data_IF_925432230056
#
_entry.id   IF_925432230056
#
_cell.length_a   1.000
_cell.length_b   1.000
_cell.length_c   1.000
_cell.angle_alpha   90.00
_cell.angle_beta   90.00
_cell.angle_gamma   90.00
#
_symmetry.space_group_name_H-M   'P 1'
#
loop_
_entity.id
_entity.type
_entity.pdbx_description
1 polymer ?
#
# COMPACT_ATOMS: atom_id res chain seq x y z
N UNK A 1 3.04 -9.27 -34.36
CA UNK A 1 1.31 -9.75 -33.84
C UNK A 1 0.62 -8.77 -33.18
N UNK A 2 -0.34 -7.54 -34.23
CA UNK A 2 -1.25 -7.06 -33.74
C UNK A 2 -2.26 -7.63 -33.02
N UNK A 3 -2.55 -7.18 -31.64
CA UNK A 3 -3.52 -7.97 -31.03
C UNK A 3 -4.91 -7.91 -31.74
N UNK A 4 -5.26 -7.28 -32.61
CA UNK A 4 -6.39 -7.69 -33.33
C UNK A 4 -6.57 -9.05 -33.79
N UNK A 5 -5.06 -9.61 -34.74
CA UNK A 5 -5.11 -10.65 -35.16
C UNK A 5 -5.63 -12.16 -34.26
N UNK A 6 -4.65 -12.05 -33.33
CA UNK A 6 -4.72 -12.85 -31.99
C UNK A 6 -6.36 -12.98 -31.39
N UNK A 7 -7.21 -11.94 -31.61
CA UNK A 7 -8.73 -11.51 -31.15
C UNK A 7 -8.92 -12.17 -32.38
N UNK A 8 -8.91 -12.52 -33.46
CA UNK A 8 -9.40 -12.62 -34.73
C UNK A 8 -9.39 -14.75 -34.37
N UNK A 9 -8.21 -14.85 -34.37
CA UNK A 9 -7.65 -16.40 -34.59
C UNK A 9 -8.26 -17.05 -33.38
N UNK A 10 -8.76 -16.17 -32.10
CA UNK A 10 -9.20 -16.89 -30.77
C UNK A 10 -10.46 -17.21 -30.94
N UNK A 11 -11.59 -16.10 -31.24
CA UNK A 11 -12.91 -16.34 -32.04
C UNK A 11 -13.14 -17.59 -33.07
N UNK A 12 -11.96 -18.05 -34.04
CA UNK A 12 -12.60 -19.07 -34.76
C UNK A 12 -12.52 -20.36 -34.19
N UNK A 13 -11.46 -19.86 -33.46
CA UNK A 13 -10.67 -21.36 -32.55
C UNK A 13 -11.96 -21.33 -31.57
N UNK A 14 -12.38 -20.76 -31.05
CA UNK A 14 -13.68 -20.99 -30.00
C UNK A 14 -15.45 -21.50 -31.15
N UNK A 15 -15.71 -21.22 -32.08
CA UNK A 15 -16.32 -21.26 -33.38
C UNK A 15 -16.18 -22.55 -33.70
N UNK A 16 -14.78 -23.06 -34.02
CA UNK A 16 -14.92 -24.54 -34.76
C UNK A 16 -14.52 -25.56 -33.20
N UNK A 17 -15.50 -25.36 -31.96
CA UNK A 17 -16.01 -25.95 -31.05
C UNK A 17 -14.29 -26.65 -30.06
N UNK A 18 -13.25 -25.40 -30.38
CA UNK A 18 -11.92 -26.04 -29.80
C UNK A 18 -11.72 -25.55 -28.55
N UNK A 19 -11.20 -25.69 -27.82
CA UNK A 19 -10.89 -25.04 -26.19
C UNK A 19 -9.69 -23.87 -26.34
N UNK A 20 -9.84 -22.68 -25.67
CA UNK A 20 -8.79 -21.70 -25.82
C UNK A 20 -8.47 -21.38 -24.53
N UNK A 21 -7.15 -21.53 -24.23
CA UNK A 21 -6.37 -21.38 -23.49
C UNK A 21 -5.95 -19.53 -23.23
N UNK A 22 -6.43 -18.62 -22.48
CA UNK A 22 -5.88 -17.35 -22.32
C UNK A 22 -5.05 -16.99 -21.09
N UNK A 23 -4.27 -15.93 -20.93
CA UNK A 23 -3.82 -15.66 -19.86
C UNK A 23 -4.38 -14.43 -19.41
N UNK A 24 -4.88 -14.79 -18.33
CA UNK A 24 -5.92 -13.82 -17.15
C UNK A 24 -4.48 -12.17 -17.20
N UNK A 25 -5.56 -11.16 -17.87
CA UNK A 25 -4.47 -9.87 -17.40
C UNK A 25 -5.56 -9.05 -16.27
N UNK A 26 -5.08 -8.46 -15.64
CA UNK A 26 -5.78 -7.76 -14.40
C UNK A 26 -5.96 -8.45 -13.21
N UNK A 27 -6.68 -7.48 -12.72
CA UNK A 27 -7.33 -8.31 -11.15
C UNK A 27 -8.86 -7.71 -11.23
N UNK A 28 -9.51 -7.97 -11.68
CA UNK A 28 -11.02 -7.93 -11.58
C UNK A 28 -11.75 -9.06 -10.57
N UNK A 29 -11.18 -9.62 -11.68
CA UNK A 29 -12.18 -11.45 -10.83
C UNK A 29 -11.05 -11.41 -9.45
N UNK A 30 -9.92 -10.97 -9.00
CA UNK A 30 -9.74 -11.17 -7.53
C UNK A 30 -10.84 -11.24 -7.04
N UNK A 31 -10.83 -12.29 -5.44
CA UNK A 31 -9.30 -13.65 -5.29
C UNK A 31 -9.66 -14.56 -6.38
N UNK A 32 -10.82 -14.89 -7.25
CA UNK A 32 -10.99 -16.48 -7.63
C UNK A 32 -10.34 -16.54 -8.61
N UNK A 33 -9.88 -15.97 -9.65
CA UNK A 33 -8.81 -15.55 -10.47
C UNK A 33 -7.48 -14.57 -10.60
N UNK A 34 -6.80 -14.37 -10.80
CA UNK A 34 -5.56 -13.67 -10.76
C UNK A 34 -4.72 -13.51 -11.69
N UNK A 35 -4.13 -12.31 -11.56
CA UNK A 35 -2.85 -12.02 -12.81
C UNK A 35 -2.29 -13.03 -13.15
N UNK A 36 -1.99 -13.37 -14.56
CA UNK A 36 -1.44 -14.55 -14.92
C UNK A 36 -1.85 -15.78 -14.96
N UNK A 37 -3.21 -15.98 -14.17
CA UNK A 37 -3.65 -17.32 -14.57
C UNK A 37 -4.03 -17.67 -15.46
N UNK A 38 -3.90 -19.27 -16.14
CA UNK A 38 -4.50 -19.38 -16.99
C UNK A 38 -5.18 -20.48 -16.92
N UNK A 39 -6.68 -19.53 -18.22
CA UNK A 39 -8.31 -19.54 -18.33
C UNK A 39 -8.21 -20.89 -19.37
N UNK A 40 -9.40 -21.82 -19.08
CA UNK A 40 -9.61 -22.55 -20.85
C UNK A 40 -11.11 -21.97 -20.93
N UNK A 41 -11.36 -21.70 -21.63
CA UNK A 41 -12.56 -21.53 -22.00
C UNK A 41 -13.26 -22.20 -23.51
N UNK A 42 -14.35 -22.90 -23.21
CA UNK A 42 -15.21 -23.00 -24.36
C UNK A 42 -16.46 -22.63 -24.00
N UNK A 43 -16.75 -22.96 -25.76
CA UNK A 43 -18.00 -22.11 -26.53
C UNK A 43 -18.98 -23.14 -25.54
N UNK A 44 -20.35 -22.19 -25.45
CA UNK A 44 -21.66 -22.77 -24.57
C UNK A 44 -22.44 -22.21 -24.92
N UNK A 45 -23.67 -22.38 -25.39
CA UNK A 45 -25.00 -21.79 -25.38
C UNK A 45 -25.66 -21.25 -24.07
N UNK A 46 -26.04 -20.32 -24.11
CA UNK A 46 -26.32 -18.55 -22.84
C UNK A 46 -27.43 -19.73 -22.67
N UNK A 47 -28.22 -20.64 -22.67
CA UNK A 47 -29.35 -21.46 -22.11
C UNK A 47 -28.66 -22.46 -20.71
N UNK A 48 -27.38 -22.92 -21.37
CA UNK A 48 -26.32 -23.84 -20.53
C UNK A 48 -25.53 -22.89 -19.23
N UNK A 49 -25.86 -21.63 -19.55
CA UNK A 49 -24.89 -20.95 -18.11
C UNK A 49 -25.91 -21.06 -17.30
N UNK A 50 -25.01 -21.01 -16.25
CA UNK A 50 -25.74 -20.66 -14.66
C UNK A 50 -25.21 -19.77 -14.13
N UNK A 51 -26.21 -18.86 -12.83
CA UNK A 51 -25.46 -17.67 -12.15
C UNK A 51 -24.64 -18.35 -11.28
N UNK A 52 -23.40 -17.23 -11.67
CA UNK A 52 -22.39 -17.59 -10.43
C UNK A 52 -21.16 -17.95 -11.63
N UNK A 53 -21.62 -18.59 -12.41
CA UNK A 53 -20.23 -19.14 -13.90
C UNK A 53 -19.26 -17.91 -14.46
N UNK A 54 -18.39 -18.10 -14.81
CA UNK A 54 -17.31 -16.55 -15.52
C UNK A 54 -17.23 -17.31 -16.74
N UNK A 55 -17.81 -16.00 -17.24
CA UNK A 55 -18.05 -15.74 -18.27
C UNK A 55 -17.48 -14.75 -19.26
N UNK A 56 -16.77 -15.04 -20.85
CA UNK A 56 -15.85 -14.41 -21.36
C UNK A 56 -16.54 -13.01 -22.46
N UNK A 57 -16.59 -12.32 -22.67
CA UNK A 57 -17.36 -11.51 -23.36
C UNK A 57 -15.75 -10.58 -24.24
N UNK A 58 -16.87 -10.05 -25.46
CA UNK A 58 -16.15 -8.67 -26.05
C UNK A 58 -16.26 -7.80 -25.64
N UNK A 59 -15.50 -6.43 -25.61
CA UNK A 59 -15.95 -5.05 -24.80
C UNK A 59 -15.09 -4.60 -26.27
N UNK A 60 -15.44 -3.26 -26.92
CA UNK A 60 -14.82 -2.48 -28.09
C UNK A 60 -13.14 -2.45 -27.50
N UNK A 61 -12.54 -2.73 -27.03
CA UNK A 61 -10.97 -2.55 -26.80
C UNK A 61 -10.53 -3.93 -26.57
N UNK A 62 -11.64 -4.86 -26.11
CA UNK A 62 -10.48 -5.85 -24.66
C UNK A 62 -11.63 -7.22 -24.52
N UNK A 63 -11.26 -8.06 -24.69
CA UNK A 63 -11.77 -9.58 -23.83
C UNK A 63 -11.74 -9.41 -22.65
N UNK A 64 -13.25 -10.04 -21.94
CA UNK A 64 -13.38 -10.06 -19.93
C UNK A 64 -13.53 -10.87 -20.00
N UNK A 65 -13.51 -11.40 -18.57
CA UNK A 65 -13.88 -12.63 -18.52
C UNK A 65 -14.62 -11.90 -16.89
N UNK A 66 -15.47 -12.08 -16.79
CA UNK A 66 -16.67 -11.61 -15.10
C UNK A 66 -17.85 -12.50 -14.88
N UNK A 67 -17.86 -12.39 -13.82
CA UNK A 67 -18.79 -13.77 -12.81
C UNK A 67 -20.19 -13.18 -13.07
N UNK A 68 -21.20 -14.07 -14.16
CA UNK A 68 -22.51 -13.81 -14.21
C UNK A 68 -23.26 -13.96 -12.81
N UNK A 69 -23.85 -12.45 -13.17
CA UNK A 69 -24.69 -12.44 -11.51
C UNK A 69 -26.24 -12.22 -11.62
N UNK A 70 -26.61 -12.17 -13.25
CA UNK A 70 -28.66 -12.59 -13.47
C UNK A 70 -28.63 -12.57 -14.80
N UNK A 71 -28.98 -13.33 -15.42
CA UNK A 71 -29.67 -13.48 -16.87
C UNK A 71 -31.02 -13.08 -16.89
N UNK A 72 -31.53 -11.58 -17.95
CA UNK A 72 -32.22 -11.15 -17.91
C UNK A 72 -33.14 -11.58 -19.39
N UNK A 73 -34.33 -11.21 -19.97
CA UNK A 73 -35.00 -11.26 -21.28
C UNK A 73 -35.58 -9.64 -21.14
N UNK A 74 -35.03 -9.35 -22.48
CA UNK A 74 -35.75 -7.76 -22.70
C UNK A 74 -35.76 -8.01 -24.43
N UNK A 75 -37.20 -7.05 -24.74
CA UNK A 75 -37.36 -7.54 -26.26
C UNK A 75 -36.85 -8.78 -26.89
N UNK A 76 -37.59 -10.00 -26.90
CA UNK A 76 -36.91 -11.09 -26.95
C UNK A 76 -34.81 -11.25 -27.31
N UNK A 77 -34.58 -10.72 -26.33
CA UNK A 77 -33.29 -11.08 -26.69
C UNK A 77 -32.68 -11.11 -25.14
N UNK A 78 -32.04 -12.37 -25.03
CA UNK A 78 -31.42 -12.69 -23.58
C UNK A 78 -29.81 -11.96 -23.50
N UNK A 79 -30.05 -10.62 -22.51
CA UNK A 79 -29.06 -10.01 -21.84
C UNK A 79 -28.18 -10.83 -20.46
N UNK A 80 -26.91 -10.87 -20.60
CA UNK A 80 -26.20 -11.52 -19.14
C UNK A 80 -25.64 -9.98 -18.35
N UNK A 81 -26.29 -10.45 -16.93
CA UNK A 81 -25.51 -9.04 -16.18
C UNK A 81 -24.05 -9.95 -15.75
N UNK A 82 -23.00 -9.15 -16.12
CA UNK A 82 -21.72 -9.73 -15.33
C UNK A 82 -21.09 -8.86 -14.49
N UNK A 83 -19.87 -9.18 -13.63
CA UNK A 83 -19.35 -8.46 -12.56
C UNK A 83 -18.00 -8.82 -11.88
N UNK A 84 -17.18 -7.86 -11.88
CA UNK A 84 -15.73 -8.52 -11.71
C UNK A 84 -16.11 -9.03 -10.02
N UNK A 85 -15.36 -10.12 -9.47
CA UNK A 85 -14.98 -10.15 -8.27
C UNK A 85 -14.58 -9.26 -7.02
N UNK A 86 -13.64 -8.27 -7.80
CA UNK A 86 -12.99 -7.29 -7.08
C UNK A 86 -14.08 -6.21 -7.44
N UNK A 87 -14.56 -6.04 -8.64
CA UNK A 87 -15.35 -4.82 -8.94
C UNK A 87 -16.62 -4.03 -7.84
N UNK A 88 -16.90 -2.89 -8.13
CA UNK A 88 -17.97 -2.71 -6.91
C UNK A 88 -19.25 -2.62 -7.69
N UNK A 89 -19.42 -2.07 -8.98
CA UNK A 89 -20.36 -1.76 -10.40
C UNK A 89 -20.32 -2.98 -11.38
N UNK A 90 -21.38 -3.72 -11.87
CA UNK A 90 -21.73 -4.25 -12.76
C UNK A 90 -21.62 -4.10 -13.65
N UNK A 91 -21.21 -4.54 -14.81
CA UNK A 91 -20.96 -4.71 -16.10
C UNK A 91 -22.09 -4.08 -16.80
N UNK A 92 -21.77 -3.37 -18.00
CA UNK A 92 -22.57 -3.05 -18.93
C UNK A 92 -23.40 -4.29 -19.62
N UNK A 93 -24.73 -4.25 -19.56
CA UNK A 93 -25.42 -5.61 -20.26
C UNK A 93 -24.53 -6.36 -21.28
N UNK A 94 -23.74 -7.39 -21.52
CA UNK A 94 -23.65 -8.24 -22.15
C UNK A 94 -24.72 -8.88 -23.02
N UNK A 95 -24.77 -8.75 -24.24
CA UNK A 95 -25.64 -9.24 -25.64
C UNK A 95 -25.05 -10.61 -26.00
N UNK A 96 -25.72 -11.30 -26.94
CA UNK A 96 -25.64 -12.61 -27.10
C UNK A 96 -24.53 -12.52 -28.27
N UNK A 97 -24.35 -11.14 -29.06
CA UNK A 97 -23.07 -10.75 -29.85
C UNK A 97 -21.57 -10.69 -29.48
N UNK A 98 -21.93 -10.25 -28.23
CA UNK A 98 -20.51 -10.06 -28.06
C UNK A 98 -20.35 -11.03 -26.54
N UNK A 99 -20.84 -12.34 -26.08
CA UNK A 99 -20.50 -13.21 -25.65
C UNK A 99 -19.85 -14.18 -26.49
N UNK A 100 -18.73 -14.77 -26.05
CA UNK A 100 -17.58 -15.49 -26.35
C UNK A 100 -17.47 -16.70 -26.03
N UNK A 101 -17.50 -16.85 -24.97
CA UNK A 101 -17.83 -18.73 -24.03
C UNK A 101 -17.97 -18.44 -22.27
N UNK A 102 -17.56 -20.00 -21.87
CA UNK A 102 -17.52 -19.66 -20.48
C UNK A 102 -16.31 -20.16 -20.06
N UNK A 103 -15.67 -19.86 -19.46
CA UNK A 103 -14.13 -20.78 -18.16
C UNK A 103 -15.03 -21.71 -17.77
N UNK A 104 -14.14 -22.75 -17.98
CA UNK A 104 -14.23 -24.41 -17.14
C UNK A 104 -13.18 -24.54 -16.50
N UNK A 105 -12.09 -23.88 -16.94
CA UNK A 105 -10.71 -24.71 -15.63
C UNK A 105 -9.93 -23.28 -16.28
N UNK A 106 -8.97 -23.58 -14.86
CA UNK A 106 -7.67 -22.71 -14.92
C UNK A 106 -6.68 -23.32 -14.04
N UNK A 107 -5.79 -22.72 -14.60
CA UNK A 107 -3.96 -23.32 -14.07
C UNK A 107 -3.37 -21.67 -12.76
N UNK A 108 -3.38 -22.42 -11.84
CA UNK A 108 -2.39 -21.27 -11.08
C UNK A 108 -1.21 -22.21 -10.87
N UNK A 109 -0.22 -21.16 -11.00
CA UNK A 109 1.45 -22.48 -11.03
C UNK A 109 1.46 -23.09 -11.86
N UNK A 110 1.04 -23.72 -12.58
CA UNK A 110 1.10 -25.30 -13.70
C UNK A 110 0.11 -25.77 -12.42
N UNK A 111 -0.78 -25.74 -11.12
CA UNK A 111 -2.08 -26.80 -10.66
C UNK A 111 -3.17 -26.40 -11.35
N UNK A 112 -3.57 -27.27 -12.27
CA UNK A 112 -5.01 -27.35 -12.34
C UNK A 112 -6.14 -27.58 -11.93
N UNK A 113 -7.16 -26.31 -11.90
CA UNK A 113 -8.42 -26.17 -10.73
C UNK A 113 -9.40 -25.96 -11.84
N UNK A 114 -10.52 -27.39 -11.64
CA UNK A 114 -11.52 -27.73 -12.16
C UNK A 114 -12.57 -26.52 -11.61
N UNK A 115 -13.23 -25.74 -12.15
CA UNK A 115 -14.18 -24.67 -11.44
C UNK A 115 -15.65 -25.41 -11.87
N UNK A 116 -15.77 -26.76 -12.56
CA UNK A 116 -17.47 -27.61 -12.17
C UNK A 116 -16.98 -28.35 -10.81
N UNK A 117 -16.07 -28.77 -9.97
CA UNK A 117 -16.13 -28.95 -9.17
C UNK A 117 -17.12 -28.66 -7.82
N UNK A 118 -17.74 -29.55 -7.06
CA UNK A 118 -18.83 -29.59 -6.26
C UNK A 118 -18.01 -28.86 -5.14
N UNK A 119 -17.16 -28.17 -4.62
CA UNK A 119 -16.03 -27.12 -3.98
C UNK A 119 -16.45 -25.81 -4.63
N UNK A 120 -15.91 -26.05 -5.84
CA UNK A 120 -16.28 -24.27 -6.67
C UNK A 120 -17.56 -24.18 -6.87
N UNK A 121 -18.70 -25.37 -6.75
CA UNK A 121 -19.82 -24.60 -7.18
C UNK A 121 -20.92 -23.95 -5.58
N UNK A 122 -20.15 -24.20 -4.45
CA UNK A 122 -20.66 -23.66 -3.48
C UNK A 122 -19.80 -22.33 -3.16
N UNK A 123 -18.43 -22.50 -3.68
CA UNK A 123 -18.50 -21.03 -3.59
C UNK A 123 -18.53 -19.74 -4.50
N UNK A 124 -18.84 -20.22 -5.64
CA UNK A 124 -19.13 -19.77 -6.99
C UNK A 124 -20.88 -18.86 -6.49
N UNK A 125 -21.58 -19.95 -5.50
CA UNK A 125 -23.17 -19.76 -5.19
C UNK A 125 -22.75 -18.44 -4.29
N UNK A 126 -21.92 -18.52 -3.38
CA UNK A 126 -21.79 -18.21 -1.64
C UNK A 126 -21.01 -16.44 -2.41
N UNK A 127 -20.08 -16.08 -3.11
CA UNK A 127 -19.89 -15.12 -3.90
C UNK A 127 -20.82 -14.04 -4.40
N UNK A 128 -21.93 -14.71 -5.21
CA UNK A 128 -22.86 -13.93 -5.83
C UNK A 128 -23.91 -13.87 -4.74
N UNK A 129 -24.16 -14.50 -3.79
CA UNK A 129 -25.31 -14.29 -2.65
C UNK A 129 -25.07 -13.33 -1.79
N UNK A 130 -23.67 -12.60 -1.53
CA UNK A 130 -23.02 -12.15 -0.25
C UNK A 130 -22.46 -10.44 -0.97
N UNK A 131 -23.11 -10.48 -1.94
CA UNK A 131 -22.29 -9.90 -2.99
C UNK A 131 -21.81 -7.88 -2.52
N UNK A 132 -21.96 -7.74 -1.67
CA UNK A 132 -22.09 -6.19 -1.04
C UNK A 132 -21.66 -5.90 0.17
N UNK A 133 -22.16 -6.61 1.36
CA UNK A 133 -21.08 -6.34 2.95
C UNK A 133 -20.02 -6.80 3.05
N UNK A 134 -20.08 -8.43 2.68
CA UNK A 134 -19.04 -9.38 3.23
C UNK A 134 -17.88 -9.03 2.51
N UNK A 135 -17.88 -8.70 1.13
CA UNK A 135 -16.93 -8.69 0.32
C UNK A 135 -16.00 -7.29 0.41
N UNK A 136 -16.09 -6.20 1.40
CA UNK A 136 -15.53 -5.00 1.81
C UNK A 136 -14.48 -5.90 3.27
N UNK A 137 -14.79 -6.76 3.51
CA UNK A 137 -13.85 -7.24 4.87
C UNK A 137 -13.11 -8.71 4.37
N UNK A 138 -13.75 -9.69 3.87
CA UNK A 138 -12.97 -10.49 3.14
C UNK A 138 -11.70 -10.43 2.38
N UNK A 139 -12.18 -9.64 1.20
CA UNK A 139 -11.31 -9.46 -0.02
C UNK A 139 -10.06 -8.77 0.87
N UNK A 140 -9.96 -8.06 1.12
CA UNK A 140 -9.15 -7.86 2.18
C UNK A 140 -8.06 -8.45 2.93
N UNK A 141 -8.63 -9.37 3.48
CA UNK A 141 -8.15 -10.18 4.63
C UNK A 141 -7.35 -11.55 3.88
N UNK A 142 -8.15 -11.68 2.13
CA UNK A 142 -7.84 -12.63 1.54
C UNK A 142 -6.25 -11.78 0.44
N UNK A 143 -6.50 -11.01 0.19
CA UNK A 143 -5.67 -9.88 -0.59
C UNK A 143 -4.14 -9.73 0.38
N UNK A 144 -4.52 -9.92 1.79
CA UNK A 144 -3.26 -10.07 2.50
C UNK A 144 -2.27 -11.05 2.60
N UNK A 145 -3.41 -12.23 2.75
CA UNK A 145 -3.11 -13.52 3.14
C UNK A 145 -2.46 -14.30 2.02
N UNK A 146 -2.32 -13.36 0.75
CA UNK A 146 -2.35 -13.82 -0.64
C UNK A 146 -0.83 -13.43 -1.13
N UNK A 147 -0.42 -11.48 -0.72
CA UNK A 147 0.55 -11.09 -0.48
C UNK A 147 1.77 -11.41 0.51
N UNK A 148 1.07 -11.96 1.25
CA UNK A 148 2.16 -12.07 2.39
C UNK A 148 3.70 -12.48 2.23
N UNK A 149 3.93 -13.18 1.31
CA UNK A 149 5.10 -13.78 0.72
C UNK A 149 6.24 -12.27 0.34
N UNK A 150 5.49 -11.82 -0.60
CA UNK A 150 5.82 -10.16 -1.08
C UNK A 150 6.20 -9.37 -0.21
N UNK A 151 5.61 -9.42 1.28
CA UNK A 151 6.02 -8.52 2.45
C UNK A 151 7.09 -9.13 2.53
N UNK A 152 7.22 -10.65 3.45
CA UNK A 152 8.18 -11.10 3.59
C UNK A 152 9.71 -10.68 2.95
N UNK A 153 9.37 -10.85 1.47
CA UNK A 153 10.68 -10.21 0.42
C UNK A 153 11.21 -9.09 0.73
N UNK A 154 10.16 -8.46 0.84
CA UNK A 154 10.45 -6.60 0.83
C UNK A 154 11.01 -6.86 2.24
N UNK A 155 11.17 -7.32 3.52
CA UNK A 155 11.13 -6.84 4.62
C UNK A 155 12.66 -7.98 4.69
N UNK A 156 12.98 -8.66 4.39
CA UNK A 156 14.08 -9.58 4.09
C UNK A 156 15.29 -8.31 3.21
N UNK A 157 14.70 -7.33 2.67
CA UNK A 157 15.20 -6.93 1.55
C UNK A 157 15.38 -5.57 2.38
N UNK A 158 14.67 -4.62 2.90
CA UNK A 158 15.24 -3.79 4.13
C UNK A 158 15.94 -4.25 5.06
N UNK A 159 15.42 -5.67 5.44
CA UNK A 159 16.83 -5.37 6.78
C UNK A 159 17.76 -5.36 6.30
N UNK A 160 18.55 -6.00 4.71
CA UNK A 160 19.64 -6.39 4.05
C UNK A 160 20.41 -4.78 3.64
N UNK A 161 19.38 -4.00 3.49
CA UNK A 161 19.89 -2.93 2.97
C UNK A 161 20.03 -1.79 4.34
N UNK A 162 19.21 -1.77 5.60
CA UNK A 162 19.43 -1.58 6.88
C UNK A 162 20.84 -2.00 7.44
N UNK A 163 21.13 -3.43 7.46
CA UNK A 163 21.97 -3.88 7.72
C UNK A 163 23.57 -3.93 7.16
N UNK A 164 23.51 -3.32 5.80
CA UNK A 164 24.34 -2.70 4.92
C UNK A 164 24.91 -1.30 5.85
N UNK A 165 23.94 -0.70 5.70
CA UNK A 165 23.89 0.93 5.83
C UNK A 165 24.48 1.31 7.72
N UNK A 166 23.59 0.51 8.21
CA UNK A 166 24.08 0.39 9.74
C UNK A 166 25.11 0.11 10.23
N UNK A 167 26.00 -0.81 9.07
CA UNK A 167 27.16 -1.34 9.08
C UNK A 167 28.76 -0.54 9.64
N UNK A 168 28.47 0.83 8.78
CA UNK A 168 29.36 1.51 8.60
C UNK A 168 29.25 2.92 9.83
N UNK A 169 28.01 2.68 10.46
CA UNK A 169 27.68 3.94 11.23
C UNK A 169 27.06 3.24 12.96
N UNK A 170 27.86 1.83 13.36
CA UNK A 170 27.50 1.14 13.92
C UNK A 170 27.07 2.07 15.23
N UNK A 171 27.95 2.45 15.75
CA UNK A 171 28.00 3.18 16.98
C UNK A 171 26.63 4.29 17.51
N UNK A 172 26.55 5.36 16.32
CA UNK A 172 25.27 6.03 16.60
C UNK A 172 24.01 4.75 15.91
N UNK A 173 23.73 4.01 15.28
CA UNK A 173 22.79 3.08 15.15
C UNK A 173 22.47 2.61 16.92
N UNK A 174 23.41 2.17 17.53
CA UNK A 174 23.34 1.61 18.74
C UNK A 174 22.33 2.80 19.68
N UNK A 175 23.59 3.52 19.51
CA UNK A 175 22.64 4.95 19.96
C UNK A 175 21.23 5.17 20.03
N UNK A 176 20.81 5.46 18.73
CA UNK A 176 19.49 5.84 18.11
C UNK A 176 18.58 4.41 18.49
N UNK A 177 18.98 3.24 18.94
CA UNK A 177 17.96 1.87 18.95
C UNK A 177 17.55 2.09 20.62
N UNK A 178 18.79 2.49 21.12
CA UNK A 178 18.33 2.76 22.75
C UNK A 178 17.54 3.70 23.59
N UNK A 179 17.56 4.97 22.50
CA UNK A 179 17.11 5.87 22.46
C UNK A 179 15.30 5.62 22.06
N UNK A 180 15.27 5.20 21.04
CA UNK A 180 14.23 4.62 20.43
C UNK A 180 13.40 3.53 21.94
N UNK A 181 13.92 2.22 22.28
CA UNK A 181 13.52 1.90 23.29
C UNK A 181 13.55 2.68 23.89
N UNK A 182 13.45 3.57 25.13
CA UNK A 182 13.50 4.34 25.59
C UNK A 182 11.89 5.02 25.80
N UNK A 183 11.86 5.92 24.71
CA UNK A 183 10.95 6.74 24.00
C UNK A 183 9.47 5.57 23.71
N UNK A 184 9.68 4.68 23.66
CA UNK A 184 9.14 3.61 23.47
C UNK A 184 7.88 3.49 24.68
N UNK A 185 8.80 2.97 26.02
CA UNK A 185 8.17 3.04 27.24
C UNK A 185 7.42 3.57 27.83
N UNK A 186 8.26 5.26 28.21
CA UNK A 186 8.02 7.05 28.67
C UNK A 186 6.32 6.40 28.30
N UNK A 187 5.73 6.80 27.79
CA UNK A 187 4.12 7.22 27.84
C UNK A 187 3.24 6.24 28.34
N UNK A 188 3.80 4.55 28.69
CA UNK A 188 3.38 4.01 29.91
C UNK A 188 4.20 4.39 31.17
N UNK A 189 4.98 4.63 31.19
CA UNK A 189 5.41 4.98 32.43
C UNK A 189 4.57 6.51 33.15
N UNK A 190 4.24 7.32 32.16
CA UNK A 190 3.63 8.43 32.44
C UNK A 190 2.09 7.91 32.60
N UNK A 191 1.54 6.89 32.30
CA UNK A 191 0.01 6.58 32.28
C UNK A 191 -0.19 5.86 33.68
N UNK A 192 0.81 5.52 34.32
CA UNK A 192 0.68 4.38 35.08
C UNK A 192 0.99 5.41 36.83
N UNK A 193 2.08 7.08 36.49
CA UNK A 193 2.23 7.85 37.27
C UNK A 193 0.68 8.26 37.40
N UNK A 194 -0.01 8.88 36.04
CA UNK A 194 -1.51 9.36 36.05
C UNK A 194 -2.10 8.56 37.00
N UNK A 195 -1.95 6.55 36.97
CA UNK A 195 -3.29 6.34 37.55
C UNK A 195 -2.84 6.00 39.30
N UNK A 196 -1.44 6.28 39.86
CA UNK A 196 -1.16 6.20 41.06
C UNK A 196 -1.50 7.71 41.58
N UNK A 197 -1.68 8.63 40.59
CA UNK A 197 -1.78 10.46 41.02
C UNK A 197 -3.34 9.97 41.67
N UNK A 198 -4.52 9.48 40.36
CA UNK A 198 -5.65 9.63 40.61
C UNK A 198 -6.13 8.32 41.98
N UNK A 199 -5.33 7.64 42.21
CA UNK A 199 -5.74 6.78 43.17
C UNK A 199 -5.20 6.86 44.22
N UNK A 200 -3.82 8.17 44.32
CA UNK A 200 -3.57 8.98 45.75
C UNK A 200 -4.78 9.86 45.88
N UNK A 201 -5.55 10.41 45.25
CA UNK A 201 -6.29 11.40 45.39
C UNK A 201 -7.62 10.99 46.15
N UNK A 202 -8.36 9.49 45.64
CA UNK A 202 -9.33 8.82 46.04
C UNK A 202 -8.96 8.92 47.34
N UNK A 203 -7.86 8.21 47.87
CA UNK A 203 -7.85 7.81 49.22
C UNK A 203 -7.50 9.17 49.97
N UNK A 204 -8.10 10.08 49.81
CA UNK A 204 -8.15 11.08 51.15
C UNK A 204 -8.95 11.03 51.81
N UNK A 205 -10.11 10.67 52.30
CA UNK A 205 -10.89 10.06 52.75
C UNK A 205 -10.79 9.15 54.03
N UNK A 206 -9.47 8.77 53.94
CA UNK A 206 -8.87 7.11 54.45
C UNK A 206 -7.58 8.02 56.03
N UNK A 207 -7.13 9.60 55.35
CA UNK A 207 -5.94 10.21 55.76
C UNK A 207 -6.82 10.58 57.08
N UNK A 208 -6.02 10.31 58.20
CA UNK A 208 -6.41 11.53 59.41
C UNK A 208 -5.17 12.53 59.56
N UNK A 209 -4.05 12.79 58.83
CA UNK A 209 -3.37 13.47 58.58
C UNK A 209 -3.07 13.89 57.05
N UNK A 210 -3.37 15.26 57.20
CA UNK A 210 -3.81 15.55 55.57
C UNK A 210 -2.21 16.20 54.99
N UNK A 211 -1.12 16.33 56.56
CA UNK A 211 0.45 16.47 56.03
C UNK A 211 1.34 15.28 55.25
N UNK A 212 0.65 13.81 56.01
CA UNK A 212 1.39 13.03 54.88
C UNK A 212 0.74 11.95 53.70
N UNK A 213 -0.69 12.44 53.81
CA UNK A 213 -1.32 12.89 51.91
C UNK A 213 -0.44 13.41 51.38
N UNK A 214 -0.12 14.77 51.16
CA UNK A 214 0.42 15.89 50.38
C UNK A 214 2.04 15.13 50.44
N UNK A 215 2.67 14.92 51.34
CA UNK A 215 3.95 14.54 51.09
C UNK A 215 3.91 13.46 49.97
N UNK A 216 3.15 11.86 50.05
CA UNK A 216 2.85 10.82 49.18
C UNK A 216 2.75 11.41 48.07
N UNK A 217 1.61 12.98 47.61
CA UNK A 217 1.41 12.88 46.64
C UNK A 217 2.60 14.04 45.61
N UNK A 218 2.79 14.81 46.63
CA UNK A 218 4.50 15.49 46.55
C UNK A 218 5.47 14.68 45.52
N UNK A 219 5.59 13.27 46.43
CA UNK A 219 6.89 12.49 45.91
C UNK A 219 6.25 12.03 43.95
N UNK A 220 4.84 11.71 43.88
CA UNK A 220 4.22 11.12 43.10
C UNK A 220 4.55 12.28 41.87
N UNK A 221 4.20 13.84 42.03
CA UNK A 221 4.19 14.62 41.25
C UNK A 221 5.67 14.84 40.70
N UNK A 222 6.79 15.37 41.88
CA UNK A 222 8.21 15.26 41.49
C UNK A 222 8.84 14.13 40.70
N UNK A 223 8.34 12.98 40.93
CA UNK A 223 8.79 11.44 39.67
C UNK A 223 7.96 11.77 38.21
N UNK A 224 6.72 12.10 38.34
CA UNK A 224 6.14 12.87 37.21
C UNK A 224 6.71 13.96 36.45
N UNK A 225 7.43 15.09 36.95
CA UNK A 225 8.05 15.73 36.64
C UNK A 225 9.49 15.86 36.27
N UNK A 226 9.97 14.36 36.60
CA UNK A 226 11.46 13.88 36.62
C UNK A 226 11.12 13.02 35.19
N UNK A 227 10.44 12.52 35.07
CA UNK A 227 9.77 11.46 33.44
C UNK A 227 9.57 12.23 32.26
N UNK A 228 8.57 13.83 32.94
CA UNK A 228 8.12 14.79 31.72
C UNK A 228 9.96 15.31 31.10
N UNK A 229 10.90 15.56 31.95
CA UNK A 229 11.69 16.05 32.15
C UNK A 229 12.88 15.30 31.24
N UNK A 230 12.80 13.25 31.94
CA UNK A 230 13.36 12.61 31.02
C UNK A 230 13.18 12.45 29.58
N UNK A 231 11.63 12.69 29.25
CA UNK A 231 11.27 12.64 28.27
C UNK A 231 11.71 13.66 26.97
N UNK A 232 11.84 14.98 27.80
CA UNK A 232 11.93 16.19 26.84
C UNK A 232 13.40 16.20 26.63
N UNK A 233 14.29 15.78 27.06
CA UNK A 233 16.12 15.23 27.29
C UNK A 233 15.84 13.99 26.40
N UNK A 234 15.45 13.13 26.30
CA UNK A 234 15.27 12.16 24.89
C UNK A 234 14.72 12.67 23.77
N UNK A 235 13.86 13.09 23.84
CA UNK A 235 13.38 14.04 22.60
C UNK A 235 14.99 14.82 21.94
N UNK A 236 15.39 15.45 22.41
CA UNK A 236 16.26 16.24 22.17
C UNK A 236 17.76 15.30 21.85
N UNK A 237 18.13 14.20 22.05
CA UNK A 237 19.34 13.49 21.94
C UNK A 237 18.96 12.51 20.81
N UNK A 238 17.26 12.37 21.05
CA UNK A 238 16.74 11.75 19.31
C UNK A 238 17.24 12.36 18.34
N UNK A 239 16.61 13.66 18.30
CA UNK A 239 16.72 14.27 17.09
C UNK A 239 18.03 14.74 16.80
N UNK A 240 19.12 14.97 17.73
CA UNK A 240 19.99 14.62 17.44
C UNK A 240 21.00 13.52 16.63
N UNK A 241 20.94 12.79 17.41
CA UNK A 241 21.52 11.24 16.64
C UNK A 241 20.91 11.02 16.06
N UNK A 242 19.64 11.27 15.94
CA UNK A 242 19.21 11.30 13.99
C UNK A 242 19.67 12.04 12.93
N UNK A 243 19.68 13.11 13.42
CA UNK A 243 20.37 14.14 12.35
C UNK A 243 21.47 13.46 12.09
N UNK A 244 22.88 13.24 12.98
CA UNK A 244 24.20 12.96 12.91
C UNK A 244 24.51 11.31 12.30
N UNK A 245 22.91 10.39 12.77
CA UNK A 245 23.39 9.35 11.82
C UNK A 245 22.93 9.60 10.35
N UNK A 246 21.51 10.59 10.23
CA UNK A 246 21.31 10.95 8.85
C UNK A 246 22.27 11.24 7.83
N UNK A 247 23.35 12.57 8.60
CA UNK A 247 24.04 12.34 7.43
C UNK A 247 24.95 11.87 7.42
N UNK A 248 25.74 11.03 8.35
CA UNK A 248 26.75 9.89 8.45
C UNK A 248 26.23 8.77 7.02
N UNK A 249 24.95 8.21 6.82
CA UNK A 249 24.71 7.95 5.74
C UNK A 249 24.74 8.45 4.50
N UNK A 250 23.96 9.59 4.53
CA UNK A 250 24.20 10.29 3.34
C UNK A 250 25.74 10.50 2.48
N UNK A 251 26.64 10.75 3.62
CA UNK A 251 27.88 10.85 3.06
C UNK A 251 28.34 9.33 2.40
N UNK A 252 27.92 8.63 2.93
CA UNK A 252 28.39 6.82 2.68
C UNK A 252 27.68 6.68 1.43
N UNK A 253 26.32 6.87 1.36
CA UNK A 253 25.39 6.41 -0.20
C UNK A 253 26.24 7.51 -1.33
N UNK A 254 26.25 8.53 -0.89
CA UNK A 254 27.34 9.43 -1.81
C UNK A 254 28.31 9.18 -2.31
N UNK A 255 29.05 8.42 -1.37
CA UNK A 255 30.27 7.97 -1.62
C UNK A 255 30.05 6.61 -2.85
N UNK A 256 29.06 5.91 -1.76
CA UNK A 256 29.02 4.70 -3.13
C UNK A 256 28.41 4.92 -4.21
N UNK A 257 27.65 5.69 -5.11
CA UNK A 257 27.42 6.46 -6.11
C UNK A 257 28.72 6.94 -6.75
N UNK A 258 28.94 8.25 -6.25
CA UNK A 258 30.21 8.86 -6.72
C UNK A 258 31.00 7.13 -7.43
N UNK A 259 31.32 5.91 -6.43
CA UNK A 259 32.46 5.07 -6.95
C UNK A 259 32.15 4.72 -8.26
N UNK A 260 30.05 4.43 -7.96
CA UNK A 260 30.00 3.60 -8.86
C UNK A 260 30.06 4.08 -10.59
N UNK A 261 29.76 5.34 -10.46
CA UNK A 261 29.23 6.28 -11.50
C UNK A 261 30.79 6.48 -12.38
N UNK A 262 32.24 6.82 -11.67
CA UNK A 262 33.30 6.51 -12.18
C UNK A 262 33.61 5.55 -12.96
N UNK A 263 33.14 3.98 -12.45
CA UNK A 263 32.80 2.73 -12.98
C UNK A 263 32.41 2.42 -14.07
N UNK A 264 30.94 3.44 -14.70
CA UNK A 264 29.92 3.11 -16.04
C UNK A 264 30.93 3.53 -17.43
N UNK A 265 30.54 2.98 -17.98
CA UNK A 265 31.03 2.80 -19.51
C UNK A 265 30.15 4.13 -19.91
N UNK A 266 30.92 4.72 -21.16
CA UNK A 266 29.93 6.21 -21.80
C UNK A 266 28.61 5.15 -22.41
N UNK A 267 28.64 4.16 -22.66
CA UNK A 267 27.96 3.44 -23.54
C UNK A 267 26.30 3.26 -22.62
N UNK A 268 26.84 3.09 -21.74
CA UNK A 268 25.76 3.03 -20.19
C UNK A 268 25.33 4.23 -20.02
N UNK A 269 26.16 5.15 -19.85
CA UNK A 269 25.30 6.54 -19.65
C UNK A 269 24.84 7.24 -21.12
N UNK A 270 24.81 6.85 -22.20
CA UNK A 270 24.27 7.21 -23.51
C UNK A 270 22.63 7.12 -23.27
N UNK A 271 22.79 5.40 -22.99
CA UNK A 271 21.14 4.76 -23.09
C UNK A 271 20.24 5.25 -22.27
N UNK A 272 19.26 5.86 -22.76
CA UNK A 272 18.28 6.13 -22.35
C UNK A 272 17.38 5.33 -20.85
N UNK A 273 17.48 4.10 -20.87
CA UNK A 273 16.74 3.58 -20.22
C UNK A 273 17.64 3.77 -18.75
N UNK A 274 18.77 3.48 -18.72
CA UNK A 274 20.16 3.33 -17.57
C UNK A 274 20.23 5.14 -16.98
N UNK A 275 19.86 6.21 -17.98
CA UNK A 275 19.27 7.21 -17.62
C UNK A 275 18.99 7.45 -16.37
N UNK A 276 17.54 6.88 -16.79
CA UNK A 276 16.24 6.87 -15.53
C UNK A 276 17.02 5.94 -14.12
N UNK A 277 17.80 5.06 -14.68
CA UNK A 277 18.47 4.42 -13.39
C UNK A 277 19.76 5.03 -12.50
N UNK A 278 20.15 6.05 -13.32
CA UNK A 278 21.11 7.32 -12.60
C UNK A 278 20.16 8.52 -11.96
N UNK A 279 19.23 8.96 -12.92
CA UNK A 279 18.89 10.44 -12.51
C UNK A 279 17.91 9.73 -11.11
N UNK A 280 17.35 8.49 -11.37
CA UNK A 280 16.32 8.22 -9.98
C UNK A 280 17.75 8.02 -8.51
N UNK A 281 18.98 6.98 -8.94
CA UNK A 281 19.54 7.11 -7.80
C UNK A 281 20.10 8.13 -7.44
N UNK A 282 20.62 9.28 -8.27
CA UNK A 282 21.33 10.54 -7.71
C UNK A 282 19.82 11.27 -6.80
N UNK A 283 18.79 11.65 -7.36
CA UNK A 283 17.68 12.37 -6.88
C UNK A 283 17.37 11.40 -5.62
N UNK A 284 17.03 10.48 -5.63
CA UNK A 284 16.46 9.25 -3.97
C UNK A 284 17.55 9.17 -3.05
N UNK A 285 19.29 9.08 -3.37
CA UNK A 285 20.50 9.21 -2.54
C UNK A 285 20.39 9.70 -1.18
N UNK A 286 19.89 11.07 -1.77
CA UNK A 286 19.80 11.85 -0.21
C UNK A 286 18.99 11.81 0.67
N UNK A 287 17.54 11.22 0.17
CA UNK A 287 16.83 10.92 0.99
C UNK A 287 15.44 9.72 1.64
N UNK A 288 15.89 9.00 0.28
CA UNK A 288 15.18 7.46 0.47
C UNK A 288 15.73 6.32 1.79
N UNK A 289 17.40 6.11 1.79
CA UNK A 289 17.67 5.61 2.97
C UNK A 289 17.67 6.25 4.37
N UNK A 290 17.46 7.74 4.11
CA UNK A 290 17.60 8.06 5.65
C UNK A 290 15.80 7.91 5.94
N UNK A 291 15.25 8.16 4.87
CA UNK A 291 13.61 8.05 5.40
C UNK A 291 13.58 6.80 5.83
N UNK A 292 13.86 5.47 5.03
CA UNK A 292 13.94 4.01 5.60
C UNK A 292 14.35 3.69 7.00
N UNK A 293 15.49 4.61 7.27
CA UNK A 293 16.19 4.04 8.64
C UNK A 293 15.50 5.12 9.64
N UNK A 294 15.02 6.33 9.84
CA UNK A 294 13.78 7.03 10.72
C UNK A 294 12.56 6.40 10.60
N UNK A 295 12.11 5.49 9.83
CA UNK A 295 10.38 5.05 9.61
C UNK A 295 10.81 3.29 10.05
N UNK A 296 12.23 3.05 10.30
CA UNK A 296 12.85 1.83 10.88
C UNK A 296 12.76 1.68 11.82
N UNK A 297 13.33 3.08 13.30
CA UNK A 297 13.33 3.21 14.42
C UNK A 297 12.02 3.98 14.71
N UNK A 298 11.04 4.54 14.24
CA UNK A 298 9.92 4.95 14.48
C UNK A 298 8.95 3.26 14.85
N UNK A 299 9.32 2.40 14.22
CA UNK A 299 8.61 1.01 13.73
C UNK A 299 8.81 0.26 15.18
N UNK A 300 10.54 0.50 15.27
CA UNK A 300 10.73 0.07 16.58
C UNK A 300 10.00 0.55 17.89
N UNK A 301 9.72 1.99 17.73
CA UNK A 301 9.42 2.24 19.15
C UNK A 301 7.69 2.06 19.22
N UNK A 302 7.09 2.28 17.70
CA UNK A 302 5.72 1.94 17.79
C UNK A 302 5.58 -0.03 17.52
N UNK A 303 6.30 -0.75 17.82
CA UNK A 303 5.99 -2.68 18.22
C UNK A 303 6.54 -2.27 19.98
N UNK A 304 7.44 -1.33 20.65
CA UNK A 304 6.97 -1.24 21.65
C UNK A 304 6.08 -0.72 22.20
N UNK A 305 5.82 0.31 22.08
CA UNK A 305 4.45 0.74 22.95
C UNK A 305 3.41 0.20 22.19
N UNK A 306 2.92 -0.67 21.06
CA UNK A 306 1.89 -2.04 21.22
C UNK A 306 2.29 -2.79 21.85
N UNK A 307 3.11 -3.69 22.17
CA UNK A 307 3.55 -4.42 22.97
C UNK A 307 3.01 -4.20 24.31
N UNK A 308 3.68 -3.47 24.89
CA UNK A 308 2.98 -3.08 26.08
C UNK A 308 1.78 -2.24 26.55
N UNK A 309 1.06 -2.03 25.78
CA UNK A 309 -0.31 -1.54 25.32
C UNK A 309 -1.13 -3.02 25.00
N UNK A 310 -0.74 -3.62 24.32
CA UNK A 310 -0.86 -5.28 24.48
C UNK A 310 -1.23 -6.03 25.94
N UNK A 311 0.10 -5.50 26.52
CA UNK A 311 0.42 -6.61 27.86
C UNK A 311 -0.52 -5.70 28.68
N UNK A 312 -0.70 -4.34 28.63
CA UNK A 312 -1.94 -3.99 29.90
C UNK A 312 -3.30 -3.88 29.59
N UNK A 313 -3.36 -4.25 28.15
CA UNK A 313 -4.73 -4.36 27.79
C UNK A 313 -5.50 -6.27 28.18
N UNK A 314 -4.55 -6.75 27.80
CA UNK A 314 -4.68 -7.99 28.34
C UNK A 314 -4.83 -8.65 29.80
N UNK A 315 -4.28 -7.72 30.42
CA UNK A 315 -4.45 -7.73 32.20
C UNK A 315 -5.61 -7.34 32.25
N UNK A 316 -6.37 -6.41 31.68
CA UNK A 316 -7.97 -6.11 31.70
C UNK A 316 -9.08 -6.92 31.04
N UNK A 317 -8.65 -7.17 30.03
CA UNK A 317 -9.69 -7.82 28.93
C UNK A 317 -9.30 -8.19 27.70
N UNK A 318 -8.89 -9.79 27.42
CA UNK A 318 -8.29 -9.89 26.51
C UNK A 318 -9.63 -9.62 25.04
N UNK A 319 -10.73 -9.67 25.29
CA UNK A 319 -11.33 -9.02 24.35
C UNK A 319 -11.33 -7.38 23.76
N UNK A 320 -10.98 -6.78 24.24
CA UNK A 320 -11.22 -5.92 24.12
C UNK A 320 -9.57 -4.78 23.33
N UNK A 321 -8.75 -6.17 23.55
CA UNK A 321 -7.84 -6.31 22.23
C UNK A 321 -7.97 -6.72 21.12
N UNK A 322 -8.55 -7.83 20.98
CA UNK A 322 -9.50 -8.07 19.92
C UNK A 322 -10.02 -7.03 19.10
N UNK A 323 -11.07 -6.86 19.59
CA UNK A 323 -12.00 -5.54 19.37
C UNK A 323 -11.65 -4.32 18.75
N UNK A 324 -10.08 -3.87 19.61
CA UNK A 324 -9.20 -3.06 18.44
C UNK A 324 -8.77 -3.52 17.48
N UNK A 325 -7.78 -4.61 17.56
CA UNK A 325 -7.55 -5.48 16.60
C UNK A 325 -8.44 -5.05 15.10
N UNK A 326 -9.45 -5.46 14.91
CA UNK A 326 -10.54 -5.57 13.97
C UNK A 326 -11.32 -4.16 13.39
N UNK A 327 -11.06 -3.26 14.39
CA UNK A 327 -10.92 -2.21 14.22
C UNK A 327 -9.79 -1.40 13.41
N UNK A 328 -9.28 -1.42 13.22
CA UNK A 328 -7.90 -1.09 12.85
C UNK A 328 -7.57 -1.43 11.28
N UNK A 329 -7.99 -2.75 11.37
CA UNK A 329 -7.99 -3.50 9.79
C UNK A 329 -8.44 -2.93 8.24
N UNK A 330 -8.84 -2.46 8.36
CA UNK A 330 -9.91 -1.43 7.36
C UNK A 330 -8.48 0.18 7.24
N UNK A 331 -8.56 0.55 8.12
CA UNK A 331 -7.53 1.76 8.31
C UNK A 331 -5.90 1.10 7.62
N UNK A 332 -5.53 -0.23 8.31
CA UNK A 332 -4.37 -0.30 8.29
C UNK A 332 -4.08 -1.12 5.90
N UNK A 333 -5.71 -1.44 5.89
CA UNK A 333 -5.57 -1.91 4.22
C UNK A 333 -5.83 -0.95 3.44
N UNK A 334 -6.20 0.39 3.71
CA UNK A 334 -6.52 1.82 2.93
C UNK A 334 -5.21 1.95 2.25
N UNK A 335 -4.24 1.99 3.72
CA UNK A 335 -2.83 2.52 3.43
C UNK A 335 -2.31 1.98 3.18
N UNK A 336 -2.39 0.27 2.70
CA UNK A 336 -1.36 -0.28 2.41
C UNK A 336 -1.49 -0.52 0.71
N UNK A 337 -3.02 -0.06 0.42
CA UNK A 337 -3.31 -0.31 -1.15
C UNK A 337 -3.05 1.09 -1.45
N UNK A 338 -2.99 1.86 -0.87
CA UNK A 338 -2.75 3.34 -1.64
C UNK A 338 -1.38 3.38 -1.35
N UNK A 339 -0.47 3.27 -0.86
CA UNK A 339 1.12 3.10 -0.89
C UNK A 339 1.81 2.35 -1.88
N UNK A 340 0.69 1.28 -2.48
CA UNK A 340 1.11 0.53 -3.80
C UNK A 340 0.92 1.03 -4.80
N UNK A 341 -0.29 1.42 -5.08
CA UNK A 341 -0.85 2.60 -6.11
C UNK A 341 0.64 4.13 -6.05
N UNK A 342 0.53 4.60 -5.14
CA UNK A 342 1.62 5.57 -5.41
C UNK A 342 3.25 4.72 -5.26
N UNK A 343 3.06 4.35 -5.33
CA UNK A 343 4.49 3.21 -5.53
C UNK A 343 5.07 3.12 -7.01
N UNK A 344 3.56 2.86 -7.92
CA UNK A 344 3.52 2.36 -9.18
C UNK A 344 3.23 3.42 -10.29
N UNK A 345 2.33 5.05 -9.06
CA UNK A 345 2.56 6.15 -10.05
C UNK A 345 4.10 7.12 -10.16
N UNK A 346 4.72 6.65 -9.15
CA UNK A 346 6.48 7.43 -9.33
C UNK A 346 6.72 6.39 -9.92
N UNK A 347 6.95 5.11 -10.12
CA UNK A 347 7.60 4.44 -11.08
C UNK A 347 7.40 4.70 -12.64
N UNK A 348 6.21 4.92 -13.18
CA UNK A 348 5.52 4.96 -13.92
C UNK A 348 5.72 6.71 -14.96
N UNK A 349 6.10 7.77 -12.96
CA UNK A 349 6.59 9.23 -14.16
C UNK A 349 7.95 9.31 -14.31
N UNK A 350 8.68 8.58 -13.70
CA UNK A 350 10.25 8.89 -13.59
C UNK A 350 10.86 9.50 -14.86
N UNK A 351 10.41 8.47 -16.03
CA UNK A 351 10.95 9.49 -17.40
C UNK A 351 9.73 10.75 -17.81
N UNK A 352 8.95 11.68 -16.92
CA UNK A 352 8.37 12.78 -17.27
C UNK A 352 9.18 13.54 -15.95
N UNK A 353 9.73 12.96 -14.81
CA UNK A 353 9.96 13.90 -13.95
C UNK A 353 11.68 13.95 -14.42
N UNK A 354 12.44 13.43 -15.22
CA UNK A 354 13.53 13.19 -15.76
C UNK A 354 13.69 14.45 -16.72
N UNK A 355 12.45 14.71 -17.73
CA UNK A 355 11.79 15.35 -18.56
C UNK A 355 11.51 16.88 -17.93
N UNK A 356 10.79 17.28 -16.99
CA UNK A 356 11.04 18.20 -16.09
C UNK A 356 12.73 18.59 -15.84
N UNK A 357 13.26 17.78 -15.45
CA UNK A 357 13.93 17.94 -14.84
C UNK A 357 15.22 18.54 -16.13
N UNK A 358 15.34 18.59 -17.15
CA UNK A 358 16.02 18.82 -18.60
C UNK A 358 15.79 19.99 -18.82
N UNK A 359 14.30 20.47 -18.41
CA UNK A 359 13.85 21.75 -18.72
C UNK A 359 14.35 22.73 -17.54
N UNK A 360 14.09 22.02 -16.34
CA UNK A 360 14.57 23.24 -15.41
C UNK A 360 15.96 23.44 -15.59
N UNK A 361 17.08 22.26 -15.87
CA UNK A 361 18.04 23.04 -16.35
C UNK A 361 18.33 23.52 -17.10
N UNK A 362 18.00 23.26 -18.25
CA UNK A 362 17.73 24.45 -19.38
C UNK A 362 17.88 25.94 -18.72
N UNK A 363 16.84 26.21 -18.01
CA UNK A 363 16.06 27.37 -17.67
C UNK A 363 17.19 27.73 -16.27
N UNK A 364 17.54 26.95 -15.64
CA UNK A 364 18.66 27.51 -14.65
C UNK A 364 19.99 27.39 -14.79
N UNK A 365 20.62 26.78 -15.90
CA UNK A 365 21.92 26.70 -16.03
C UNK A 365 22.69 27.63 -16.86
N UNK A 366 23.89 28.17 -16.12
CA UNK A 366 24.53 29.03 -17.01
C UNK A 366 25.09 28.52 -17.94
N UNK A 367 25.71 27.46 -18.52
CA UNK A 367 25.68 26.59 -19.51
C UNK A 367 24.63 27.42 -20.74
N UNK A 368 23.33 27.10 -20.74
CA UNK A 368 22.30 27.64 -21.62
C UNK A 368 21.57 28.84 -21.71
N UNK A 369 22.52 30.07 -20.65
CA UNK A 369 21.86 31.10 -20.24
C UNK A 369 21.90 32.16 -21.72
N UNK A 370 22.91 31.94 -22.22
CA UNK A 370 23.52 32.82 -23.84
C UNK A 370 22.50 32.23 -25.06
N UNK A 371 22.20 31.48 -25.01
CA UNK A 371 20.93 30.87 -25.69
C UNK A 371 19.80 31.01 -25.88
N UNK A 372 19.32 31.25 -24.49
CA UNK A 372 17.80 31.31 -23.81
C UNK A 372 17.39 33.00 -23.88
N UNK A 373 18.68 33.84 -23.83
CA UNK A 373 18.34 35.23 -23.73
C UNK A 373 18.58 35.49 -25.59
N UNK A 374 19.57 35.29 -26.07
CA UNK A 374 19.48 35.71 -27.31
C UNK A 374 18.07 35.08 -28.32
N UNK A 375 17.55 34.05 -28.08
CA UNK A 375 16.76 33.35 -28.83
C UNK A 375 15.20 33.82 -28.17
N UNK A 376 15.04 34.38 -26.69
CA UNK A 376 14.21 34.58 -26.66
C UNK A 376 13.26 33.08 -26.13
N UNK A 377 13.49 32.23 -26.15
CA UNK A 377 13.04 30.65 -25.97
C UNK A 377 12.78 30.05 -24.44
N UNK A 378 13.29 31.37 -23.36
CA UNK A 378 12.89 31.18 -21.77
C UNK A 378 11.13 30.61 -21.51
N UNK A 379 10.04 31.37 -21.88
CA UNK A 379 8.88 31.24 -22.32
C UNK A 379 8.77 30.26 -22.41
N UNK A 380 8.82 29.16 -23.76
CA UNK A 380 8.63 28.19 -24.40
C UNK A 380 9.09 27.13 -23.13
N UNK A 381 9.86 26.90 -22.53
CA UNK A 381 10.26 25.76 -22.04
C UNK A 381 9.55 25.86 -20.56
N UNK A 382 9.47 27.65 -19.70
CA UNK A 382 8.64 27.70 -18.90
C UNK A 382 7.38 26.79 -19.09
N UNK A 383 6.98 27.02 -20.06
CA UNK A 383 5.68 26.48 -20.43
C UNK A 383 5.63 25.42 -20.06
N UNK A 384 6.38 24.53 -21.26
CA UNK A 384 6.17 22.82 -20.94
C UNK A 384 6.65 22.07 -19.71
N UNK A 385 7.46 22.90 -18.83
CA UNK A 385 8.19 22.43 -17.12
C UNK A 385 6.44 22.66 -16.73
N UNK A 386 5.85 23.81 -16.80
CA UNK A 386 4.74 23.89 -16.13
C UNK A 386 3.39 22.90 -15.98
N UNK A 387 3.32 22.41 -17.58
CA UNK A 387 2.04 21.70 -18.24
C UNK A 387 2.71 20.15 -17.37
N UNK A 388 4.25 19.27 -17.38
CA UNK A 388 4.43 18.70 -16.73
C UNK A 388 4.01 18.55 -15.08
N UNK A 389 4.70 19.22 -14.65
CA UNK A 389 4.36 19.69 -13.46
C UNK A 389 3.19 19.29 -12.78
N UNK A 390 2.57 20.27 -13.83
CA UNK A 390 0.75 20.17 -13.22
C UNK A 390 -0.05 18.81 -13.42
N UNK A 391 0.73 18.48 -14.62
CA UNK A 391 -0.32 17.01 -14.39
C UNK A 391 0.38 16.29 -13.92
N UNK A 392 1.79 15.88 -13.39
CA UNK A 392 2.16 15.03 -12.13
C UNK A 392 1.53 15.55 -10.52
N UNK A 393 1.44 16.34 -10.62
CA UNK A 393 0.57 16.81 -9.15
C UNK A 393 -0.87 16.45 -9.11
N UNK A 394 -1.19 16.87 -10.63
CA UNK A 394 -3.03 16.70 -10.55
C UNK A 394 -3.04 15.31 -10.28
N UNK A 395 -2.35 14.08 -11.13
CA UNK A 395 -2.14 12.79 -10.83
C UNK A 395 -2.12 12.48 -9.86
N UNK A 396 -1.15 12.35 -8.84
CA UNK A 396 -0.75 13.00 -7.24
C UNK A 396 -1.97 12.72 -6.70
N UNK A 397 -2.56 13.93 -6.66
CA UNK A 397 -3.49 14.53 -5.89
C UNK A 397 -4.83 14.28 -5.58
N UNK A 398 -5.26 13.75 -7.20
CA UNK A 398 -6.32 12.33 -7.15
C UNK A 398 -6.12 11.20 -6.56
N UNK A 399 -5.19 10.58 -6.49
CA UNK A 399 -4.89 9.42 -5.56
C UNK A 399 -4.44 10.24 -4.49
N UNK A 400 -4.54 10.84 -3.65
CA UNK A 400 -4.21 11.23 -2.33
C UNK A 400 -5.54 11.71 -1.76
N UNK A 401 -6.48 12.22 -2.81
CA UNK A 401 -7.82 12.54 -2.44
C UNK A 401 -8.85 11.61 -1.97
N UNK A 402 -8.34 10.59 -2.85
CA UNK A 402 -9.38 9.33 -2.65
C UNK A 402 -8.74 8.33 -1.60
N UNK A 403 -7.32 8.61 -1.33
CA UNK A 403 -6.68 7.87 0.37
C UNK A 403 -7.55 8.61 1.20
N UNK A 404 -7.24 10.49 1.20
CA UNK A 404 -7.93 10.74 2.32
C UNK A 404 -9.49 9.96 2.79
N UNK A 405 -10.16 10.18 1.42
CA UNK A 405 -11.43 9.65 2.02
C UNK A 405 -11.97 8.55 2.44
N UNK A 406 -11.03 7.49 1.81
CA UNK A 406 -11.12 6.37 2.64
C UNK A 406 -10.45 5.75 3.81
N UNK A 407 -9.53 6.80 4.20
CA UNK A 407 -8.93 7.06 5.71
C UNK A 407 -9.81 7.63 6.53
N UNK A 408 -10.64 8.58 6.24
CA UNK A 408 -12.21 9.20 7.04
C UNK A 408 -12.85 8.20 7.16
N UNK A 409 -13.33 7.06 6.15
CA UNK A 409 -14.24 6.23 6.07
C UNK A 409 -13.89 4.95 7.17
N UNK A 410 -12.21 4.53 6.85
CA UNK A 410 -11.68 3.75 8.13
C UNK A 410 -11.34 4.02 9.18
N UNK A 411 -11.61 5.17 9.49
CA UNK A 411 -11.27 6.38 11.23
C UNK A 411 -12.98 6.03 11.94
N UNK A 412 -13.91 6.32 11.13
CA UNK A 412 -15.15 7.06 11.49
C UNK A 412 -15.88 4.97 11.69
N UNK A 413 -15.25 4.00 11.21
CA UNK A 413 -15.47 2.90 11.32
C UNK A 413 -15.03 2.24 12.87
N UNK A 414 -13.77 2.78 12.82
CA UNK A 414 -12.99 2.12 14.04
C UNK A 414 -13.57 2.73 15.06
N UNK A 415 -13.61 4.20 14.99
CA UNK A 415 -14.09 4.75 16.23
C UNK A 415 -15.75 4.56 16.34
N UNK A 416 -17.08 4.53 15.56
CA UNK A 416 -17.95 3.22 15.77
C UNK A 416 -18.28 2.04 16.42
N UNK A 417 -17.44 1.56 15.98
CA UNK A 417 -16.93 0.23 15.94
C UNK A 417 -16.62 -0.03 17.70
N UNK A 418 -15.65 0.65 17.99
CA UNK A 418 -15.03 0.90 19.40
C UNK A 418 -16.09 1.10 20.37
N UNK A 419 -16.69 2.28 20.30
CA UNK A 419 -17.74 2.77 21.12
C UNK A 419 -18.91 2.01 20.94
N UNK A 420 -19.69 1.12 20.08
CA UNK A 420 -20.44 0.56 19.68
C UNK A 420 -20.32 -0.89 20.97
N UNK A 421 -19.44 -1.21 20.98
CA UNK A 421 -19.10 -2.55 21.30
C UNK A 421 -19.01 -2.12 23.09
N UNK A 422 -18.49 -1.26 23.66
CA UNK A 422 -18.20 -0.61 24.89
C UNK A 422 -19.77 -0.44 25.87
N UNK A 423 -21.15 0.20 24.48
CA UNK A 423 -22.32 0.43 24.90
C UNK A 423 -23.31 -0.94 24.66
#
# INVERSE_FOLDING_TARGET
>A
MQTDELYELTENLLNSKQQVKLIVGGNSMFPFLRNGDEIVINKCRINELNIGDIVVFKTHDKWIAHRLHKIKSENNKTILITKGDSCNSKDLPVTEENFAGKVILFFRKGKEKNINSNYYKKINRCIVSFSKPFTLFIIPLLWFITRYKKIILTIKNIKKTLFFICRESKRLTIVNIIISVLQGILPFVIIYLFKWMIDGMWKINGYADKTAFFNDILVIIIITGLVFLLSSVLNILNNEFRERLSQSVSVYIYNLLHQKHISLDMAYLEDAQQQDKIHRAVQEAGFRPLKMINESFTAIQSIISWAVIAAILFRIHWIIFVLILIAVIPGFWVRFKFSHKLYKLNKTNSTKERESYYYNRILTSLAFAKEIRLFGIGNFFTERFNNIQTNLHKQKNVLLRKRAIADIFAQIFAVTFIFFSFA
#
